data_IF_385624377659
#
_entry.id   IF_385624377659
#
_cell.length_a   1.000
_cell.length_b   1.000
_cell.length_c   1.000
_cell.angle_alpha   90.00
_cell.angle_beta   90.00
_cell.angle_gamma   90.00
#
_symmetry.space_group_name_H-M   'P 1'
#
loop_
_entity.id
_entity.type
_entity.pdbx_description
1 polymer ?
#
# COMPACT_ATOMS: atom_id res chain seq x y z
N UNK A 1 -8.22 43.08 8.23
CA UNK A 1 -6.91 42.01 7.31
C UNK A 1 -6.19 42.09 8.53
N UNK A 2 -6.50 41.80 9.32
CA UNK A 2 -5.61 41.77 10.89
C UNK A 2 -4.22 40.72 9.85
N UNK A 3 -3.42 41.84 10.40
CA UNK A 3 -1.34 41.34 10.15
C UNK A 3 -1.36 40.70 11.47
N UNK A 4 -0.93 38.96 10.80
CA UNK A 4 -0.70 38.03 11.80
C UNK A 4 1.07 38.70 11.95
N UNK A 5 1.12 38.63 13.22
CA UNK A 5 2.14 39.05 13.85
C UNK A 5 3.35 38.11 13.97
N UNK A 6 3.56 37.83 12.58
CA UNK A 6 4.59 36.41 13.17
C UNK A 6 5.50 36.73 14.02
N UNK A 7 5.60 35.90 15.89
CA UNK A 7 6.68 36.18 16.59
C UNK A 7 7.69 35.97 15.97
N UNK A 8 8.59 36.63 15.78
CA UNK A 8 9.97 36.86 15.82
C UNK A 8 11.11 36.56 17.15
N UNK A 9 11.08 35.25 17.67
CA UNK A 9 11.78 34.91 18.64
C UNK A 9 13.49 35.28 18.50
N UNK A 10 13.67 36.11 19.19
CA UNK A 10 15.11 36.82 18.94
C UNK A 10 16.33 36.11 19.20
N UNK A 11 16.14 34.76 19.95
CA UNK A 11 17.24 33.86 20.25
C UNK A 11 17.29 32.42 19.72
N UNK A 12 17.21 32.03 18.37
CA UNK A 12 17.72 31.56 17.99
C UNK A 12 19.23 31.36 17.37
N UNK A 13 20.43 30.65 18.04
CA UNK A 13 21.72 31.16 17.51
C UNK A 13 21.98 30.90 16.29
N UNK A 14 23.36 30.78 16.42
CA UNK A 14 23.98 30.75 15.22
C UNK A 14 23.39 29.88 13.74
N UNK A 15 22.22 29.23 13.58
CA UNK A 15 21.47 28.74 12.84
C UNK A 15 20.68 29.86 11.84
N UNK A 16 19.98 31.09 12.49
CA UNK A 16 19.12 31.54 12.14
C UNK A 16 19.77 33.08 10.65
N UNK A 17 19.96 32.37 9.76
CA UNK A 17 20.65 32.94 8.64
C UNK A 17 19.54 33.74 7.79
N UNK A 18 19.79 35.21 7.44
CA UNK A 18 18.92 35.54 6.61
C UNK A 18 18.30 34.66 5.21
N UNK A 19 16.75 34.54 5.45
CA UNK A 19 16.23 33.31 4.58
C UNK A 19 16.23 31.99 5.14
N UNK A 20 16.72 31.93 6.34
CA UNK A 20 16.60 30.41 6.66
C UNK A 20 14.86 30.45 7.11
N UNK A 21 14.75 29.07 6.79
CA UNK A 21 12.92 28.75 7.11
C UNK A 21 13.17 28.11 8.34
N UNK A 22 14.53 27.53 9.21
CA UNK A 22 14.41 26.77 10.22
C UNK A 22 13.66 27.58 11.80
N UNK A 23 12.56 27.02 12.22
CA UNK A 23 12.49 27.54 13.07
C UNK A 23 11.33 28.76 13.24
N UNK A 24 11.46 28.96 11.76
CA UNK A 24 9.79 30.02 11.46
C UNK A 24 8.51 29.32 10.98
N UNK A 25 7.42 29.80 11.91
CA UNK A 25 6.45 29.73 11.34
C UNK A 25 5.74 30.15 10.21
N UNK A 26 5.75 29.10 8.99
CA UNK A 26 5.34 29.37 7.63
C UNK A 26 4.01 29.16 6.99
N UNK A 27 3.09 30.01 6.75
CA UNK A 27 2.27 29.73 6.43
C UNK A 27 1.72 28.38 4.98
N UNK A 28 1.33 27.34 4.84
CA UNK A 28 1.01 26.12 4.31
C UNK A 28 0.55 26.89 3.07
N UNK A 29 1.36 26.85 1.77
CA UNK A 29 1.02 27.67 0.53
C UNK A 29 -1.00 26.61 0.07
N UNK A 30 -0.99 25.76 0.11
CA UNK A 30 -2.34 25.12 0.02
C UNK A 30 -3.28 24.80 1.08
N UNK A 31 -2.95 25.50 2.14
CA UNK A 31 -3.88 25.34 3.23
C UNK A 31 -4.97 26.32 3.13
N UNK A 32 -5.33 27.09 2.55
CA UNK A 32 -6.29 28.11 1.80
C UNK A 32 -7.14 27.03 0.68
N UNK A 33 -6.51 27.14 0.24
CA UNK A 33 -7.17 25.82 -0.81
C UNK A 33 -8.27 24.79 -0.20
N UNK A 34 -7.35 23.86 0.46
CA UNK A 34 -8.14 22.71 1.38
C UNK A 34 -9.22 23.05 2.21
N UNK A 35 -8.41 24.03 2.89
CA UNK A 35 -9.96 24.57 3.81
C UNK A 35 -11.61 25.76 3.04
N UNK A 36 -11.03 25.72 1.93
CA UNK A 36 -12.02 26.48 0.89
C UNK A 36 -13.07 25.10 0.28
N UNK A 37 -12.51 23.96 0.58
CA UNK A 37 -13.09 22.66 -0.25
C UNK A 37 -12.57 22.42 -1.86
N UNK A 38 -11.63 23.95 -2.27
CA UNK A 38 -10.98 23.64 -3.61
C UNK A 38 -9.92 22.76 -3.71
N UNK A 39 -9.09 21.98 -2.74
CA UNK A 39 -8.43 20.80 -2.66
C UNK A 39 -8.95 19.93 -3.71
N UNK A 40 -8.17 19.09 -4.15
CA UNK A 40 -8.23 17.76 -4.62
C UNK A 40 -7.65 16.54 -5.01
N UNK A 41 -7.26 15.32 -4.57
CA UNK A 41 -6.40 14.30 -3.79
C UNK A 41 -6.80 13.52 -4.98
N UNK A 42 -5.72 12.16 -4.88
CA UNK A 42 -6.12 11.29 -5.96
C UNK A 42 -7.08 10.52 -6.19
N UNK A 43 -8.09 10.65 -4.71
CA UNK A 43 -9.26 9.69 -4.47
C UNK A 43 -10.76 10.84 -5.02
N UNK A 44 -10.59 12.00 -5.33
CA UNK A 44 -11.52 12.93 -5.85
C UNK A 44 -11.33 12.80 -7.39
N UNK A 45 -10.37 12.02 -8.15
CA UNK A 45 -10.08 12.38 -9.47
C UNK A 45 -10.94 11.58 -10.24
N UNK A 46 -12.19 11.56 -10.92
CA UNK A 46 -13.21 11.07 -11.72
C UNK A 46 -12.79 10.92 -13.14
N UNK A 47 -12.30 9.82 -13.97
CA UNK A 47 -12.29 9.99 -15.37
C UNK A 47 -13.41 9.17 -15.80
N UNK A 48 -13.82 9.77 -17.05
CA UNK A 48 -14.82 8.48 -18.39
C UNK A 48 -14.01 7.27 -18.24
N UNK A 49 -15.08 6.05 -18.08
CA UNK A 49 -14.75 4.94 -18.20
C UNK A 49 -13.53 4.30 -16.82
N UNK A 50 -13.09 5.06 -15.99
CA UNK A 50 -12.48 4.89 -14.67
C UNK A 50 -13.14 3.48 -14.26
N UNK A 51 -12.46 2.32 -13.74
CA UNK A 51 -12.79 1.06 -12.97
C UNK A 51 -12.04 1.47 -11.75
N UNK A 52 -11.82 0.78 -10.59
CA UNK A 52 -11.87 0.74 -9.09
C UNK A 52 -11.24 -0.58 -8.76
N UNK A 53 -10.74 -0.46 -8.07
CA UNK A 53 -9.31 -2.17 -7.91
C UNK A 53 -9.43 -1.80 -6.03
N UNK A 54 -9.69 -3.22 -5.98
CA UNK A 54 -9.97 -3.61 -4.16
C UNK A 54 -9.05 -4.85 -4.58
N UNK A 55 -8.10 -4.75 -3.38
CA UNK A 55 -7.21 -5.81 -3.39
C UNK A 55 -7.09 -6.84 -2.02
N UNK A 56 -7.32 -8.32 -2.21
CA UNK A 56 -7.79 -9.03 -1.18
C UNK A 56 -6.54 -9.36 -0.41
N UNK A 57 -5.84 -9.19 1.04
CA UNK A 57 -5.04 -8.98 1.50
C UNK A 57 -4.62 -10.58 2.92
N UNK A 58 -3.35 -10.98 2.93
CA UNK A 58 -3.70 -11.91 3.49
C UNK A 58 -3.76 -11.41 5.02
N UNK A 59 -4.61 -12.43 6.01
CA UNK A 59 -4.49 -11.92 7.29
C UNK A 59 -3.20 -12.43 8.05
N UNK A 60 -2.68 -12.84 7.78
CA UNK A 60 -1.64 -14.12 8.47
C UNK A 60 -0.29 -12.99 8.17
N UNK A 61 0.66 -13.58 9.33
CA UNK A 61 1.37 -13.14 9.14
C UNK A 61 2.50 -14.39 8.22
N UNK A 62 2.69 -15.44 8.08
CA UNK A 62 3.15 -16.12 7.31
C UNK A 62 1.75 -16.70 6.97
N UNK A 63 1.95 -17.37 5.65
CA UNK A 63 0.76 -18.62 5.25
C UNK A 63 1.33 -19.35 4.00
N UNK A 64 1.05 -20.67 3.92
CA UNK A 64 1.13 -21.23 2.77
C UNK A 64 -0.61 -21.00 1.65
N UNK A 65 -0.68 -20.52 0.65
CA UNK A 65 -1.91 -20.80 -0.27
C UNK A 65 -1.90 -21.79 -1.08
N UNK A 66 -2.86 -23.07 -0.26
CA UNK A 66 -3.11 -24.36 -0.89
C UNK A 66 -4.06 -23.58 -2.32
N UNK A 67 -5.11 -22.63 -1.95
CA UNK A 67 -5.91 -22.44 -3.23
C UNK A 67 -6.64 -21.05 -3.44
N UNK A 68 -6.75 -20.77 -4.26
CA UNK A 68 -7.66 -19.48 -4.62
C UNK A 68 -9.22 -19.84 -5.15
N UNK A 69 -10.31 -19.66 -4.97
CA UNK A 69 -11.33 -19.90 -5.39
C UNK A 69 -11.52 -18.39 -5.92
N UNK A 70 -12.12 -17.63 -7.29
CA UNK A 70 -12.33 -16.40 -7.50
C UNK A 70 -14.09 -16.56 -7.73
N UNK A 71 -14.19 -17.57 -8.41
CA UNK A 71 -15.59 -17.56 -9.93
C UNK A 71 -16.57 -17.29 -9.26
N UNK A 72 -17.08 -17.04 -7.71
CA UNK A 72 -18.42 -16.25 -7.58
C UNK A 72 -18.43 -14.76 -7.32
N UNK A 73 -17.02 -14.34 -7.53
CA UNK A 73 -16.38 -12.93 -7.09
C UNK A 73 -16.55 -12.58 -8.88
N UNK A 74 -15.67 -13.28 -9.63
CA UNK A 74 -15.92 -12.68 -11.10
C UNK A 74 -17.78 -12.73 -11.28
N UNK A 75 -18.56 -13.49 -11.44
CA UNK A 75 -20.05 -13.58 -11.22
C UNK A 75 -20.59 -12.18 -11.01
N UNK A 76 -20.06 -11.43 -9.69
CA UNK A 76 -20.41 -10.63 -8.80
C UNK A 76 -21.03 -9.57 -9.90
N UNK A 77 -21.95 -8.78 -9.75
CA UNK A 77 -22.67 -7.63 -10.33
C UNK A 77 -21.48 -6.29 -10.22
N UNK A 78 -21.34 -6.14 -11.27
CA UNK A 78 -20.19 -4.99 -11.43
C UNK A 78 -19.14 -4.85 -11.53
N UNK A 79 -18.42 -6.38 -11.23
CA UNK A 79 -17.28 -6.63 -11.19
C UNK A 79 -16.86 -6.58 -12.75
N UNK A 80 -15.81 -6.05 -13.34
CA UNK A 80 -14.72 -6.28 -14.56
C UNK A 80 -14.09 -7.73 -14.95
N UNK A 81 -13.27 -8.01 -13.58
CA UNK A 81 -12.84 -8.85 -13.69
C UNK A 81 -12.27 -9.45 -12.44
N UNK A 82 -11.38 -10.71 -11.67
CA UNK A 82 -10.32 -10.54 -11.34
C UNK A 82 -9.31 -11.66 -11.53
N UNK A 83 -8.06 -10.60 -10.80
CA UNK A 83 -7.05 -11.93 -11.07
C UNK A 83 -6.27 -12.23 -9.82
N UNK A 84 -6.06 -13.16 -9.87
CA UNK A 84 -4.70 -13.86 -8.73
C UNK A 84 -2.81 -13.76 -8.95
N UNK A 85 -2.17 -14.38 -8.93
CA UNK A 85 -0.54 -14.09 -9.25
C UNK A 85 -0.43 -15.48 -10.48
N UNK A 86 -1.37 -16.13 -10.90
CA UNK A 86 -1.68 -16.73 -11.83
C UNK A 86 -1.70 -16.36 -13.06
N UNK A 87 -2.75 -15.22 -12.79
CA UNK A 87 -2.41 -14.51 -14.44
C UNK A 87 -1.76 -13.67 -14.36
N UNK A 88 -1.49 -12.48 -13.20
CA UNK A 88 -0.74 -11.24 -13.49
C UNK A 88 0.51 -12.12 -14.02
N UNK A 89 1.35 -13.21 -13.43
CA UNK A 89 2.63 -13.72 -13.85
C UNK A 89 3.55 -13.86 -15.09
N UNK A 90 2.36 -13.87 -15.95
CA UNK A 90 2.57 -13.49 -17.64
C UNK A 90 2.92 -12.24 -18.10
N UNK A 91 3.13 -11.06 -17.28
CA UNK A 91 3.18 -9.77 -17.41
C UNK A 91 3.98 -8.96 -16.84
N UNK A 92 4.12 -9.93 -15.36
CA UNK A 92 4.86 -8.70 -14.37
C UNK A 92 6.29 -9.59 -14.33
N UNK A 93 7.26 -8.54 -14.16
CA UNK A 93 8.87 -9.61 -14.32
C UNK A 93 8.91 -9.28 -12.17
N UNK A 94 9.14 -10.25 -11.62
CA UNK A 94 9.66 -10.45 -9.91
C UNK A 94 11.10 -8.99 -9.93
N UNK A 95 10.20 -8.29 -8.83
CA UNK A 95 10.86 -7.48 -8.42
C UNK A 95 12.14 -7.64 -7.21
N UNK A 96 13.23 -6.89 -7.17
CA UNK A 96 14.28 -7.50 -6.09
C UNK A 96 14.88 -6.04 -5.70
N UNK A 97 14.18 -5.85 -4.39
CA UNK A 97 15.08 -4.35 -3.65
C UNK A 97 16.13 -4.46 -3.85
N UNK A 98 17.32 -3.71 -3.84
CA UNK A 98 18.43 -3.69 -3.90
C UNK A 98 18.61 -2.41 -3.40
N UNK A 99 19.64 -2.12 -1.91
CA UNK A 99 20.87 -0.82 -1.72
C UNK A 99 21.79 -0.95 -2.03
N UNK A 100 21.88 -0.22 -2.82
CA UNK A 100 23.51 -0.66 -3.63
C UNK A 100 24.48 0.01 -3.03
N UNK A 101 24.06 0.41 -1.53
CA UNK A 101 25.39 1.03 -0.86
C UNK A 101 25.45 -0.34 0.58
N UNK A 102 24.36 -1.26 0.86
CA UNK A 102 24.67 -2.20 1.73
C UNK A 102 25.06 -3.25 0.35
N UNK A 103 26.56 -3.56 0.05
CA UNK A 103 27.10 -4.65 -0.57
C UNK A 103 26.61 -6.31 -0.09
N UNK A 104 26.03 -6.58 1.09
CA UNK A 104 25.86 -7.62 1.75
C UNK A 104 24.06 -8.04 2.27
N UNK A 105 23.80 -6.64 1.19
CA UNK A 105 21.90 -7.03 1.83
C UNK A 105 21.07 -8.26 0.51
N UNK A 106 20.84 -9.08 0.82
CA UNK A 106 19.84 -10.34 0.42
C UNK A 106 18.22 -9.71 0.59
N UNK A 107 17.79 -9.29 -0.27
CA UNK A 107 16.34 -9.09 -0.75
C UNK A 107 15.87 -10.71 -1.70
N UNK A 108 14.51 -10.83 -0.88
CA UNK A 108 13.99 -11.68 -1.63
C UNK A 108 13.86 -11.29 -3.18
N UNK A 109 12.84 -12.17 -3.79
CA UNK A 109 12.29 -11.74 -4.97
C UNK A 109 10.53 -11.03 -4.28
N UNK A 110 10.33 -10.15 -5.09
CA UNK A 110 8.63 -9.31 -4.82
C UNK A 110 7.64 -9.83 -5.83
N UNK A 111 6.58 -10.06 -5.87
CA UNK A 111 5.64 -10.64 -7.16
C UNK A 111 4.83 -9.01 -6.33
N UNK A 112 3.76 -8.87 -7.54
CA UNK A 112 2.55 -7.64 -7.35
C UNK A 112 1.69 -8.64 -6.21
N UNK A 113 1.00 -9.90 -6.27
CA UNK A 113 0.75 -10.24 -6.05
C UNK A 113 1.63 -12.16 -5.09
N UNK A 114 1.05 -12.58 -3.93
CA UNK A 114 1.59 -13.72 -3.53
C UNK A 114 1.01 -15.22 -4.37
N UNK A 115 1.72 -15.78 -4.59
CA UNK A 115 1.95 -16.78 -5.76
C UNK A 115 1.72 -18.25 -4.68
N UNK A 116 2.47 -18.44 -3.87
CA UNK A 116 2.32 -19.67 -2.95
C UNK A 116 2.49 -19.32 -1.80
N UNK A 117 2.77 -18.48 -1.09
CA UNK A 117 3.42 -18.21 0.50
C UNK A 117 2.96 -16.88 0.49
N UNK A 118 1.67 -16.32 1.16
CA UNK A 118 1.66 -14.82 2.45
C UNK A 118 2.77 -14.70 3.22
N UNK A 119 3.92 -13.97 2.98
CA UNK A 119 5.09 -13.73 3.69
C UNK A 119 5.11 -12.65 4.89
N UNK A 120 4.02 -11.62 5.01
CA UNK A 120 4.06 -10.94 5.62
C UNK A 120 2.26 -10.86 6.09
N UNK A 121 1.82 -9.97 7.12
CA UNK A 121 0.07 -9.69 7.18
C UNK A 121 -0.09 -8.47 6.09
N UNK A 122 -0.86 -8.38 5.58
CA UNK A 122 -1.32 -7.35 4.44
C UNK A 122 -0.90 -7.56 2.65
N UNK A 123 0.14 -9.00 2.84
CA UNK A 123 0.33 -9.18 1.16
C UNK A 123 -0.77 -9.42 0.94
N UNK A 124 -0.46 -8.46 -0.53
CA UNK A 124 -1.90 -8.79 -1.13
C UNK A 124 -1.90 -9.98 -1.93
N UNK A 125 -3.03 -11.03 -1.98
CA UNK A 125 -3.44 -12.42 -2.59
C UNK A 125 -4.26 -12.05 -3.95
N UNK A 126 -5.23 -11.19 -4.06
CA UNK A 126 -5.57 -11.35 -5.25
C UNK A 126 -6.62 -9.91 -5.52
N UNK A 127 -6.87 -9.66 -6.60
CA UNK A 127 -7.15 -8.43 -7.07
C UNK A 127 -8.32 -7.99 -7.85
N UNK A 128 -9.81 -7.10 -7.45
CA UNK A 128 -11.14 -6.96 -7.85
C UNK A 128 -11.11 -6.15 -9.08
N UNK A 129 -11.37 -5.84 -10.20
CA UNK A 129 -11.63 -4.82 -10.95
C UNK A 129 -13.00 -4.66 -10.88
N UNK A 130 -13.82 -3.56 -10.64
CA UNK A 130 -15.24 -3.02 -10.40
C UNK A 130 -15.14 -1.72 -11.30
N UNK A 131 -16.63 -1.57 -11.53
CA UNK A 131 -17.26 0.04 -11.84
C UNK A 131 -16.99 0.87 -11.05
N UNK A 132 -17.16 0.15 -9.67
CA UNK A 132 -16.70 1.37 -8.87
C UNK A 132 -16.63 0.34 -7.26
N UNK A 133 -16.35 1.17 -6.28
CA UNK A 133 -15.32 0.86 -5.48
C UNK A 133 -16.40 -0.45 -4.05
N UNK A 134 -17.10 0.25 -4.11
CA UNK A 134 -18.14 -0.88 -2.79
C UNK A 134 -18.46 -1.79 -3.71
N UNK A 135 -18.65 -1.83 -5.65
CA UNK A 135 -18.49 -3.33 -5.58
C UNK A 135 -17.01 -4.36 -5.98
N UNK A 136 -16.17 -3.34 -5.40
CA UNK A 136 -14.77 -4.32 -5.85
C UNK A 136 -14.55 -4.82 -4.48
N UNK A 137 -15.07 -3.95 -3.32
CA UNK A 137 -15.12 -5.04 -2.11
C UNK A 137 -15.79 -5.32 -1.46
N UNK A 138 -17.17 -5.13 -2.23
CA UNK A 138 -18.11 -6.64 -1.95
C UNK A 138 -17.97 -7.73 -2.31
N UNK A 139 -17.20 -7.44 -3.51
CA UNK A 139 -16.63 -8.71 -4.30
C UNK A 139 -15.71 -9.58 -3.76
N UNK A 140 -14.51 -8.75 -2.87
CA UNK A 140 -13.60 -9.45 -2.04
C UNK A 140 -13.86 -10.46 -1.29
N UNK A 141 -15.29 -10.21 -0.18
CA UNK A 141 -16.10 -11.48 0.44
C UNK A 141 -16.61 -12.61 -0.61
N UNK A 142 -16.57 -12.64 -1.76
CA UNK A 142 -16.30 -13.92 -2.19
C UNK A 142 -15.62 -14.85 -2.63
N UNK A 143 -14.45 -14.14 -2.47
CA UNK A 143 -13.31 -15.16 -2.95
C UNK A 143 -12.51 -15.51 -1.53
N UNK A 144 -12.70 -17.10 -1.94
CA UNK A 144 -12.52 -17.96 -1.03
C UNK A 144 -10.74 -18.81 -1.21
N UNK A 145 -10.21 -18.44 -0.02
CA UNK A 145 -8.67 -18.56 -0.03
C UNK A 145 -9.12 -19.52 1.31
N UNK A 146 -7.67 -21.00 0.52
CA UNK A 146 -7.73 -21.95 1.49
C UNK A 146 -6.01 -21.58 1.91
N UNK A 147 -5.65 -21.48 3.28
CA UNK A 147 -4.36 -21.40 3.66
C UNK A 147 -3.94 -21.94 4.97
N UNK A 148 -2.96 -22.04 5.09
CA UNK A 148 -2.05 -22.57 6.07
C UNK A 148 -0.97 -21.83 6.80
N UNK A 149 -1.49 -21.54 8.07
CA UNK A 149 -1.02 -20.54 8.93
C UNK A 149 0.48 -21.09 9.77
N UNK A 150 1.61 -20.85 9.04
CA UNK A 150 2.82 -21.22 10.10
C UNK A 150 2.82 -19.86 10.84
N UNK A 151 2.39 -20.50 12.84
CA UNK A 151 2.24 -19.62 13.43
C UNK A 151 4.22 -19.72 13.98
N UNK A 152 4.77 -20.85 13.38
CA UNK A 152 5.96 -21.42 14.22
C UNK A 152 7.04 -21.22 13.90
N UNK A 153 7.45 -19.90 14.27
CA UNK A 153 9.45 -19.64 13.65
C UNK A 153 9.93 -20.48 14.83
N UNK A 154 10.63 -21.45 14.51
CA UNK A 154 11.99 -21.77 15.12
C UNK A 154 12.63 -21.56 15.00
N UNK A 155 12.99 -20.76 16.10
CA UNK A 155 14.47 -20.03 16.21
C UNK A 155 15.72 -21.35 16.04
N UNK A 156 16.69 -21.41 15.31
CA UNK A 156 17.64 -22.38 15.21
C UNK A 156 17.95 -22.17 17.05
N UNK A 157 17.87 -23.00 17.67
CA UNK A 157 18.09 -23.45 18.61
C UNK A 157 19.87 -24.06 18.86
N UNK A 158 20.27 -22.92 18.69
CA UNK A 158 21.77 -22.93 18.68
C UNK A 158 22.33 -23.72 19.88
N UNK A 159 22.67 -24.70 19.53
CA UNK A 159 22.96 -26.12 20.76
C UNK A 159 24.84 -25.61 21.08
N UNK A 160 25.06 -24.85 22.11
CA UNK A 160 25.97 -24.85 22.06
C UNK A 160 27.33 -26.07 22.93
N UNK A 161 27.95 -26.81 21.89
CA UNK A 161 28.17 -28.24 22.60
C UNK A 161 29.42 -27.36 22.84
#
# INVERSE_FOLDING_TARGET
MDDIKVNQNPKLGSMDRPNSYIGRSLPRENAKKHLEGGGQFVDDLVLPRMLHVAFLRSPFAHAEIKSINVEEAKTSPGVFDVYTAKEIDEFCTPWVGTLGHLGEMRSPEQTPLAKKIARWQGEPIAVVIANNRAQAEDALELIEVDSVSYTHLTLPTSSWV
#
